data_IF_506958835684
#
_entry.id   IF_506958835684
#
_cell.length_a   1.000
_cell.length_b   1.000
_cell.length_c   1.000
_cell.angle_alpha   90.00
_cell.angle_beta   90.00
_cell.angle_gamma   90.00
#
_symmetry.space_group_name_H-M   'P 1'
#
loop_
_entity.id
_entity.type
_entity.pdbx_description
1 polymer ?
#
# COMPACT_ATOMS: atom_id res chain seq x y z
N UNK A 1 -0.99 15.76 -3.98
CA UNK A 1 -2.15 15.72 -2.90
C UNK A 1 -3.73 15.96 -4.29
N UNK A 2 -3.58 16.31 -5.31
CA UNK A 2 -4.88 16.16 -6.01
C UNK A 2 -5.43 14.74 -6.29
N UNK A 3 -6.97 14.82 -5.73
CA UNK A 3 -7.57 14.03 -6.35
C UNK A 3 -7.81 12.89 -7.80
N UNK A 4 -7.70 11.40 -7.26
CA UNK A 4 -7.75 11.45 -8.78
C UNK A 4 -9.07 10.99 -8.94
N UNK A 5 -9.68 11.72 -9.93
CA UNK A 5 -11.16 11.71 -10.17
C UNK A 5 -11.60 10.63 -10.78
N UNK A 6 -13.00 10.25 -10.55
CA UNK A 6 -13.56 8.92 -10.71
C UNK A 6 -14.81 9.31 -11.32
N UNK A 7 -15.71 8.75 -11.97
CA UNK A 7 -17.25 8.74 -12.12
C UNK A 7 -17.72 8.10 -10.70
N UNK A 8 -18.91 9.04 -10.63
CA UNK A 8 -19.89 9.03 -9.15
C UNK A 8 -21.37 8.99 -9.14
N UNK A 9 -22.19 8.22 -8.59
CA UNK A 9 -23.48 8.21 -8.81
C UNK A 9 -24.32 9.87 -8.23
N UNK A 10 -24.92 10.37 -9.33
CA UNK A 10 -25.59 12.14 -9.01
C UNK A 10 -27.20 11.85 -9.28
N UNK A 11 -27.35 12.83 -8.68
CA UNK A 11 -28.94 13.15 -9.37
C UNK A 11 -29.12 13.59 -10.69
N UNK A 12 -30.22 13.01 -11.91
CA UNK A 12 -30.06 13.79 -13.03
C UNK A 12 -29.71 14.67 -13.15
N UNK A 13 -29.11 15.22 -14.00
CA UNK A 13 -28.66 16.47 -14.49
C UNK A 13 -27.87 17.44 -13.34
N UNK A 14 -26.99 17.04 -12.25
CA UNK A 14 -25.87 17.54 -11.12
C UNK A 14 -24.70 16.49 -11.43
N UNK A 15 -23.89 17.86 -11.42
CA UNK A 15 -22.74 17.39 -12.06
C UNK A 15 -22.00 17.30 -10.14
N UNK A 16 -20.97 16.47 -9.87
CA UNK A 16 -20.14 16.79 -8.23
C UNK A 16 -18.95 17.78 -9.05
N UNK A 17 -19.04 18.44 -8.57
CA UNK A 17 -17.68 19.93 -8.51
C UNK A 17 -16.57 19.16 -7.35
N UNK A 18 -15.31 18.53 -7.44
CA UNK A 18 -14.04 17.75 -6.66
C UNK A 18 -13.66 19.74 -6.51
N UNK A 19 -13.21 20.27 -5.64
CA UNK A 19 -12.17 21.24 -5.62
C UNK A 19 -10.95 20.48 -5.33
N UNK A 20 -9.67 20.81 -6.55
CA UNK A 20 -8.50 20.51 -6.63
C UNK A 20 -7.49 21.23 -6.28
N UNK A 21 -6.78 21.35 -4.84
CA UNK A 21 -6.15 22.20 -4.47
C UNK A 21 -4.74 22.83 -5.25
N UNK A 22 -4.73 21.90 -6.09
CA UNK A 22 -3.66 22.72 -7.58
C UNK A 22 -1.88 22.31 -6.93
N UNK A 23 -1.85 21.43 -5.98
CA UNK A 23 -0.84 21.04 -5.26
C UNK A 23 -0.23 20.09 -5.75
N UNK A 24 1.24 19.81 -6.39
CA UNK A 24 1.71 18.46 -6.80
C UNK A 24 2.14 17.94 -5.77
N UNK A 25 1.47 18.10 -4.22
CA UNK A 25 2.40 17.05 -3.22
C UNK A 25 2.03 15.69 -3.23
N UNK A 26 3.06 15.17 -3.12
CA UNK A 26 3.22 13.33 -3.52
C UNK A 26 3.78 12.58 -2.07
N UNK A 27 3.12 11.77 -1.28
CA UNK A 27 3.38 10.79 -0.45
C UNK A 27 2.60 9.55 -0.50
N UNK A 28 3.80 8.68 -0.42
CA UNK A 28 4.00 7.03 -0.70
C UNK A 28 3.91 6.07 0.35
N UNK A 29 2.95 5.28 0.51
CA UNK A 29 2.12 4.65 1.21
C UNK A 29 3.19 2.81 1.07
N UNK A 30 3.90 2.29 1.79
CA UNK A 30 4.28 0.62 1.41
C UNK A 30 4.04 0.12 2.37
N UNK A 31 3.26 -1.29 1.65
CA UNK A 31 2.59 -2.09 2.82
C UNK A 31 2.71 -3.14 2.32
N UNK A 32 2.43 -4.39 3.30
CA UNK A 32 2.12 -5.85 3.46
C UNK A 32 1.27 -6.25 3.39
N UNK A 33 0.96 -7.40 3.10
CA UNK A 33 -0.46 -7.76 3.50
C UNK A 33 -0.21 -9.59 4.01
N UNK A 34 -0.67 -9.88 4.74
CA UNK A 34 -0.07 -11.38 5.34
C UNK A 34 -1.33 -12.21 5.08
N UNK A 35 -1.30 -13.12 3.76
CA UNK A 35 -1.95 -13.58 2.84
C UNK A 35 -2.69 -14.92 3.62
N UNK A 36 -2.38 -15.00 5.03
CA UNK A 36 -3.33 -15.76 5.71
C UNK A 36 -4.36 -15.36 6.77
N UNK A 37 -3.81 -14.32 7.85
CA UNK A 37 -4.39 -13.45 8.15
C UNK A 37 -5.08 -12.26 8.13
N UNK A 38 -4.67 -11.89 6.95
CA UNK A 38 -5.11 -10.59 6.49
C UNK A 38 -4.92 -9.27 7.14
N UNK A 39 -3.29 -9.25 7.93
CA UNK A 39 -2.84 -8.28 8.61
C UNK A 39 -2.46 -7.52 7.50
N UNK A 40 -2.70 -6.15 7.41
CA UNK A 40 -2.02 -5.26 6.97
C UNK A 40 -0.91 -4.06 7.70
N UNK A 41 0.14 -4.27 7.43
CA UNK A 41 1.57 -3.57 8.06
C UNK A 41 2.09 -2.71 6.73
N UNK A 42 2.08 -1.78 7.25
CA UNK A 42 2.46 -0.25 6.27
C UNK A 42 3.20 0.85 7.01
N UNK A 43 3.80 1.55 6.11
CA UNK A 43 4.86 2.58 6.43
C UNK A 43 4.88 4.13 5.07
N UNK A 44 5.10 4.89 5.37
CA UNK A 44 4.77 5.82 4.71
C UNK A 44 5.87 6.87 4.38
N UNK A 45 6.42 7.43 3.76
CA UNK A 45 7.30 8.72 3.39
C UNK A 45 7.26 9.29 2.30
N UNK A 46 7.96 10.42 2.30
CA UNK A 46 7.77 11.73 0.22
C UNK A 46 8.36 10.82 -0.40
N UNK A 47 9.45 9.13 -0.30
CA UNK A 47 9.96 9.33 -1.53
C UNK A 47 9.67 7.42 -2.08
N UNK A 48 9.17 7.27 -3.21
CA UNK A 48 9.33 5.65 -3.25
C UNK A 48 10.52 5.60 -3.13
N UNK A 49 11.95 4.64 -2.34
CA UNK A 49 12.77 4.54 -2.69
C UNK A 49 13.23 3.38 -1.71
N UNK A 50 14.44 2.95 -1.77
CA UNK A 50 14.78 1.47 -0.84
C UNK A 50 14.61 1.68 0.45
N UNK A 51 14.76 3.13 0.90
CA UNK A 51 14.55 3.73 2.23
C UNK A 51 13.28 3.07 3.14
N UNK A 52 12.37 4.00 1.92
CA UNK A 52 10.82 3.22 2.87
C UNK A 52 10.49 1.94 2.62
N UNK A 53 11.41 1.19 1.24
CA UNK A 53 10.98 -0.12 1.55
C UNK A 53 11.78 -0.99 3.05
N UNK A 54 13.23 -0.30 2.81
CA UNK A 54 13.52 -1.26 4.60
C UNK A 54 12.74 -1.00 5.45
N UNK A 55 12.14 0.46 5.14
CA UNK A 55 11.40 0.94 6.72
C UNK A 55 9.99 0.24 7.15
N UNK A 56 9.18 -0.62 6.10
CA UNK A 56 8.52 -1.22 6.01
C UNK A 56 9.10 -3.11 6.24
N UNK A 57 10.16 -3.45 6.15
CA UNK A 57 10.94 -4.99 6.14
C UNK A 57 11.27 -4.72 7.84
N UNK A 58 11.91 -3.26 8.27
CA UNK A 58 12.27 -3.21 9.94
C UNK A 58 10.61 -3.23 10.91
N UNK A 59 9.29 -2.84 10.10
CA UNK A 59 8.04 -2.80 10.52
C UNK A 59 7.83 -4.59 10.81
N UNK A 60 8.20 -4.83 9.67
CA UNK A 60 7.43 -6.49 9.75
C UNK A 60 8.85 -7.41 10.59
N UNK A 61 10.11 -7.30 10.62
CA UNK A 61 10.59 -7.61 11.52
C UNK A 61 10.44 -7.56 12.95
N UNK A 62 10.39 -6.39 13.12
CA UNK A 62 9.36 -6.23 14.40
C UNK A 62 8.21 -6.85 15.19
N UNK A 63 6.92 -6.74 14.11
CA UNK A 63 5.76 -7.46 14.22
C UNK A 63 5.59 -9.17 13.90
N UNK A 64 6.60 -9.40 13.26
CA UNK A 64 6.87 -11.08 13.12
C UNK A 64 8.20 -11.28 13.93
N UNK A 65 8.99 -10.74 15.12
CA UNK A 65 10.03 -11.53 15.43
C UNK A 65 10.43 -12.83 16.05
N UNK A 66 8.85 -13.23 16.25
CA UNK A 66 8.86 -15.30 16.39
C UNK A 66 8.84 -15.71 14.97
N UNK A 67 8.95 -15.15 14.19
CA UNK A 67 9.17 -16.35 12.84
C UNK A 67 9.94 -16.52 12.80
N UNK A 68 10.29 -17.90 12.39
CA UNK A 68 11.48 -18.46 11.78
C UNK A 68 12.24 -17.63 10.63
N UNK A 69 10.94 -17.28 9.87
CA UNK A 69 11.50 -17.23 8.35
C UNK A 69 10.17 -15.93 8.04
N UNK A 70 10.21 -15.62 6.98
CA UNK A 70 9.50 -13.85 6.53
C UNK A 70 9.61 -14.41 5.01
N UNK A 71 8.53 -14.75 4.13
CA UNK A 71 8.43 -14.95 2.48
C UNK A 71 7.65 -13.58 2.11
N UNK A 72 8.05 -12.37 0.83
CA UNK A 72 7.46 -11.34 0.96
C UNK A 72 7.42 -11.97 -0.79
N UNK A 73 6.54 -12.24 -1.26
CA UNK A 73 5.99 -12.10 -2.67
C UNK A 73 5.80 -10.42 -3.52
N UNK A 74 6.81 -9.76 -4.48
CA UNK A 74 6.65 -9.17 -4.51
C UNK A 74 7.00 -8.54 -5.84
N UNK A 75 6.20 -7.52 -6.75
CA UNK A 75 6.49 -6.91 -7.75
C UNK A 75 8.15 -7.20 -8.28
N UNK A 76 8.64 -6.79 -9.63
CA UNK A 76 9.59 -6.56 -10.20
C UNK A 76 10.31 -5.46 -10.01
N UNK A 77 9.64 -4.62 -8.95
CA UNK A 77 10.49 -3.08 -9.05
C UNK A 77 11.72 -3.05 -8.40
N UNK A 78 12.56 -2.30 -8.97
CA UNK A 78 14.38 -1.44 -8.71
C UNK A 78 14.94 -1.69 -7.32
N UNK A 79 13.51 -1.25 -6.37
CA UNK A 79 14.02 -0.34 -5.17
C UNK A 79 14.40 -1.83 -4.12
N UNK A 80 13.52 -2.93 -5.02
CA UNK A 80 13.46 -4.77 -4.02
C UNK A 80 15.00 -5.34 -4.76
N UNK A 81 15.48 -4.46 -5.59
CA UNK A 81 16.46 -5.27 -5.96
C UNK A 81 17.90 -4.32 -5.64
N UNK A 82 17.54 -3.16 -5.06
CA UNK A 82 18.67 -2.24 -4.54
C UNK A 82 19.51 -2.52 -4.07
N UNK A 83 21.12 -2.26 -4.04
CA UNK A 83 22.23 -2.54 -3.54
C UNK A 83 21.54 -2.39 -1.86
N UNK A 84 21.26 -1.28 -1.37
CA UNK A 84 20.59 -0.88 0.25
C UNK A 84 20.29 -2.31 0.63
N UNK A 85 18.84 -2.80 -0.43
CA UNK A 85 18.01 -3.91 -0.17
C UNK A 85 18.96 -4.92 -0.04
N UNK A 86 19.42 -5.51 -0.78
CA UNK A 86 20.46 -6.39 -0.38
C UNK A 86 21.22 -6.27 0.50
N UNK A 87 22.27 -5.41 0.92
CA UNK A 87 23.02 -5.45 2.41
C UNK A 87 22.12 -5.37 3.62
N UNK A 88 21.17 -5.16 3.77
CA UNK A 88 19.87 -5.30 4.71
C UNK A 88 19.40 -6.69 4.50
N UNK A 89 19.28 -7.14 3.28
CA UNK A 89 18.67 -8.59 3.29
C UNK A 89 19.79 -9.22 4.04
N UNK A 90 21.18 -9.46 3.51
CA UNK A 90 22.06 -10.19 3.88
C UNK A 90 22.33 -10.24 5.47
N UNK A 91 22.15 -9.04 6.19
CA UNK A 91 22.33 -8.94 7.70
C UNK A 91 20.80 -9.68 7.88
N UNK A 92 20.10 -9.98 7.95
CA UNK A 92 18.22 -10.46 8.31
C UNK A 92 17.97 -11.62 7.13
N UNK A 93 18.94 -12.66 7.72
CA UNK A 93 18.08 -13.91 6.54
C UNK A 93 16.68 -14.74 6.93
N UNK A 94 16.20 -14.49 8.16
CA UNK A 94 15.10 -15.06 7.73
C UNK A 94 14.16 -13.91 7.31
N UNK A 95 14.53 -13.27 6.03
CA UNK A 95 13.94 -12.70 5.25
C UNK A 95 13.97 -13.67 3.69
N UNK A 96 13.45 -13.53 2.79
CA UNK A 96 13.10 -14.38 1.80
C UNK A 96 12.24 -13.54 0.49
N UNK A 97 12.63 -12.67 0.13
CA UNK A 97 11.80 -11.97 -1.31
C UNK A 97 11.43 -13.00 -2.47
N UNK A 98 10.26 -13.32 -2.73
CA UNK A 98 10.03 -13.93 -3.98
C UNK A 98 9.61 -13.02 -5.15
N UNK A 99 10.13 -12.73 -6.22
CA UNK A 99 9.47 -12.11 -7.15
C UNK A 99 8.31 -12.65 -7.92
N UNK A 100 7.17 -12.15 -8.44
CA UNK A 100 6.42 -12.39 -9.21
C UNK A 100 6.66 -12.47 -10.63
N UNK A 101 6.57 -13.58 -11.74
CA UNK A 101 6.44 -13.25 -12.78
C UNK A 101 6.15 -12.28 -13.64
N UNK A 102 6.78 -11.80 -14.69
CA UNK A 102 6.10 -10.75 -15.76
C UNK A 102 4.85 -10.46 -16.07
N UNK A 103 4.24 -9.70 -15.84
CA UNK A 103 3.07 -9.41 -16.17
C UNK A 103 1.75 -10.49 -15.50
N UNK A 104 2.02 -10.47 -14.45
CA UNK A 104 1.22 -11.10 -13.27
C UNK A 104 0.16 -10.90 -12.34
N UNK A 105 -0.30 -9.56 -12.54
CA UNK A 105 -0.55 -8.45 -11.56
C UNK A 105 -1.48 -8.72 -10.27
N UNK A 106 -2.19 -9.91 -11.31
CA UNK A 106 -3.54 -11.17 -10.26
C UNK A 106 -3.05 -11.42 -9.30
N UNK A 107 -1.91 -12.34 -9.15
CA UNK A 107 -1.22 -13.07 -8.01
C UNK A 107 -0.66 -11.86 -6.88
N UNK A 108 -0.92 -10.70 -7.22
CA UNK A 108 -0.49 -10.00 -5.62
C UNK A 108 -2.26 -9.72 -5.21
N UNK A 109 -2.02 -9.97 -3.87
CA UNK A 109 -3.82 -9.98 -3.66
C UNK A 109 -3.66 -7.97 -2.57
N UNK A 110 -2.51 -7.72 -2.49
CA UNK A 110 -2.35 -6.21 -2.05
C UNK A 110 -3.17 -5.25 -3.14
N UNK A 111 -3.21 -5.44 -4.36
CA UNK A 111 -3.49 -4.53 -4.88
C UNK A 111 -5.00 -4.49 -4.78
N UNK A 112 -5.95 -5.26 -4.52
CA UNK A 112 -7.01 -5.32 -4.23
C UNK A 112 -7.51 -4.56 -2.88
N UNK A 113 -6.34 -4.58 -1.82
CA UNK A 113 -6.25 -3.57 -0.61
C UNK A 113 -6.33 -2.09 -1.23
N UNK A 114 -4.76 -1.67 -2.08
CA UNK A 114 -4.44 -0.42 -2.93
C UNK A 114 -5.94 0.28 -3.68
N UNK A 115 -6.46 -0.84 -4.29
CA UNK A 115 -8.45 -0.70 -5.04
C UNK A 115 -8.96 0.47 -4.05
N UNK A 116 -9.25 -0.68 -3.09
CA UNK A 116 -10.29 -0.54 -2.22
C UNK A 116 -9.72 0.65 -1.37
N UNK A 117 -9.17 1.18 -1.42
CA UNK A 117 -8.52 2.35 -0.80
C UNK A 117 -8.78 3.84 -1.36
N UNK A 118 -8.16 3.68 -2.99
CA UNK A 118 -8.13 4.18 -4.19
C UNK A 118 -10.17 4.48 -4.27
N UNK A 119 -10.55 3.60 -3.76
CA UNK A 119 -12.01 3.84 -3.92
C UNK A 119 -12.59 4.73 -2.92
N UNK A 120 -11.88 4.37 -1.64
CA UNK A 120 -13.16 4.89 -0.81
C UNK A 120 -12.29 6.07 -0.29
N UNK A 121 -10.97 6.17 -0.49
CA UNK A 121 -10.56 7.69 0.55
C UNK A 121 -9.49 8.43 -0.53
N UNK A 122 -8.88 7.65 -1.43
CA UNK A 122 -8.17 8.78 -2.66
C UNK A 122 -9.30 9.67 -3.37
N UNK A 123 -9.86 8.72 -4.45
CA UNK A 123 -10.72 8.74 -5.13
C UNK A 123 -11.69 10.02 -4.74
N UNK A 124 -11.85 10.96 -5.54
CA UNK A 124 -13.03 12.28 -5.20
C UNK A 124 -13.06 12.71 -3.90
N UNK A 125 -11.74 12.85 -2.79
CA UNK A 125 -11.55 13.21 -2.12
C UNK A 125 -11.40 15.04 -1.88
N UNK A 126 -12.09 15.36 -0.81
CA UNK A 126 -12.12 17.36 -0.87
C UNK A 126 -11.15 17.52 0.21
N UNK A 127 -9.86 16.94 0.13
CA UNK A 127 -8.70 17.24 1.50
C UNK A 127 -8.19 18.12 0.47
N UNK A 128 -7.78 19.45 1.72
CA UNK A 128 -7.04 20.77 1.09
C UNK A 128 -5.53 21.11 1.63
N UNK A 129 -5.46 19.65 2.46
CA UNK A 129 -4.02 19.67 2.91
C UNK A 129 -3.03 17.78 2.74
N UNK A 130 -2.52 18.02 2.82
CA UNK A 130 -1.91 16.28 2.57
C UNK A 130 -1.95 15.72 4.04
N UNK A 131 -1.47 16.26 5.56
CA UNK A 131 -1.91 15.83 6.38
C UNK A 131 -3.04 14.93 6.94
N UNK A 132 -4.28 15.89 6.01
CA UNK A 132 -5.88 15.34 6.05
C UNK A 132 -5.93 14.03 5.31
N UNK A 133 -5.42 14.32 4.36
CA UNK A 133 -5.06 12.87 3.40
C UNK A 133 -4.92 11.77 4.00
N UNK A 134 -3.57 11.74 4.57
CA UNK A 134 -2.72 10.50 5.16
C UNK A 134 -3.86 10.11 6.40
N UNK A 135 -4.18 11.46 7.01
CA UNK A 135 -4.88 10.72 8.41
C UNK A 135 -6.08 9.77 7.81
N UNK A 136 -7.08 10.12 6.47
CA UNK A 136 -7.84 9.50 5.98
C UNK A 136 -7.18 7.95 5.63
N UNK A 137 -6.41 8.06 4.96
CA UNK A 137 -5.48 6.83 4.63
C UNK A 137 -4.58 5.98 5.75
N UNK A 138 -4.23 6.02 6.76
CA UNK A 138 -3.86 6.19 7.87
C UNK A 138 -5.43 4.71 8.56
N UNK A 139 -6.50 5.93 8.65
CA UNK A 139 -7.42 5.57 9.75
C UNK A 139 -8.24 4.20 8.30
N UNK A 140 -7.93 4.32 7.39
CA UNK A 140 -8.79 3.36 6.68
C UNK A 140 -7.45 1.85 7.12
N UNK A 141 -6.57 1.82 7.06
CA UNK A 141 -5.30 0.69 6.60
C UNK A 141 -5.46 0.42 8.05
N UNK A 142 -6.15 1.10 9.06
CA UNK A 142 -5.75 0.22 10.61
C UNK A 142 -6.59 0.06 10.66
N UNK A 143 -8.05 -0.16 10.24
CA UNK A 143 -9.60 -0.10 10.41
C UNK A 143 -10.03 -1.51 9.35
N UNK A 144 -9.42 -1.57 8.45
CA UNK A 144 -9.55 -2.83 7.08
C UNK A 144 -8.69 -3.85 7.42
N UNK A 145 -7.83 -4.05 8.54
CA UNK A 145 -7.43 -4.93 8.78
C UNK A 145 -7.98 -5.27 10.15
N UNK A 146 -7.90 -7.21 9.84
CA UNK A 146 -7.62 -8.14 8.50
C UNK A 146 -8.47 -7.89 7.71
N UNK A 147 -8.01 -7.68 6.62
CA UNK A 147 -8.55 -7.56 5.33
C UNK A 147 -8.80 -9.00 4.42
N UNK A 148 -9.87 -9.41 4.24
CA UNK A 148 -10.27 -10.30 3.73
C UNK A 148 -9.26 -10.76 2.36
N UNK A 149 -8.38 -11.96 2.41
CA UNK A 149 -8.12 -12.53 1.35
C UNK A 149 -8.42 -13.49 1.06
N UNK A 150 -9.40 -14.23 1.20
CA UNK A 150 -10.32 -14.72 0.27
C UNK A 150 -11.61 -14.37 -0.35
N UNK A 151 -11.74 -14.27 -1.56
CA UNK A 151 -12.77 -14.16 -1.93
C UNK A 151 -13.82 -15.99 -1.68
N UNK A 152 -15.00 -15.56 -0.91
CA UNK A 152 -15.44 -16.92 -0.15
C UNK A 152 -16.01 -17.21 -1.71
N UNK A 153 -15.44 -18.07 -1.79
CA UNK A 153 -16.51 -19.02 -3.35
C UNK A 153 -17.46 -19.64 -2.20
N UNK A 154 -18.64 -18.89 -2.28
CA UNK A 154 -20.12 -19.60 -2.58
C UNK A 154 -20.77 -19.88 -3.93
#
# INVERSE_FOLDING_TARGET
LNPKIGADWMRRHQQKRIPTPGKNEKHYVAGALNSQTGKVIYTTGLSKDSELFIQLLEKLKRHYRRAKKIILVLDNYVIHKSQKTQIWLKNNPKFELLFQPVYSPWVNRIELLWRSMHEMVTRNHRCRAMWELLRKVKYFLDHVSPFATSARNK
#
